data_IF_272153390338
#
_entry.id   IF_272153390338
#
_cell.length_a   1.000
_cell.length_b   1.000
_cell.length_c   1.000
_cell.angle_alpha   90.00
_cell.angle_beta   90.00
_cell.angle_gamma   90.00
#
_symmetry.space_group_name_H-M   'P 1'
#
loop_
_entity.id
_entity.type
_entity.pdbx_description
1 polymer ?
#
# COMPACT_ATOMS: atom_id res chain seq x y z
N UNK A 1 -10.00 3.32 6.54
CA UNK A 1 -10.32 3.80 7.44
C UNK A 1 -9.64 4.78 8.05
N UNK A 2 -8.62 5.32 8.38
CA UNK A 2 -7.37 6.23 8.66
C UNK A 2 -7.11 6.49 7.20
N UNK A 3 -7.09 5.96 5.93
CA UNK A 3 -6.38 6.71 4.89
C UNK A 3 -7.43 7.09 4.10
N UNK A 4 -8.76 6.72 4.44
CA UNK A 4 -9.64 7.40 3.78
C UNK A 4 -10.24 8.93 4.27
N UNK A 5 -9.76 9.28 5.23
CA UNK A 5 -9.56 10.56 6.36
C UNK A 5 -8.77 10.98 5.82
N UNK A 6 -7.33 10.58 5.66
CA UNK A 6 -6.00 11.59 5.34
C UNK A 6 -6.20 11.87 3.55
N UNK A 7 -6.98 10.85 2.90
CA UNK A 7 -7.32 11.32 1.46
C UNK A 7 -8.47 12.35 1.17
N UNK A 8 -9.49 12.40 2.48
CA UNK A 8 -10.60 13.15 2.20
C UNK A 8 -9.88 14.83 2.67
N UNK A 9 -8.86 14.87 3.76
CA UNK A 9 -8.50 16.01 4.63
C UNK A 9 -7.56 16.82 3.80
N UNK A 10 -7.04 16.33 2.53
CA UNK A 10 -5.89 16.57 1.32
C UNK A 10 -4.69 16.47 1.70
N UNK A 11 -4.39 15.34 3.08
CA UNK A 11 -3.24 15.11 3.20
C UNK A 11 -2.20 14.12 2.42
N UNK A 12 -2.71 13.06 1.29
CA UNK A 12 -2.25 12.90 0.35
C UNK A 12 -2.03 13.52 -1.07
N UNK A 13 -2.66 14.83 -0.85
CA UNK A 13 -2.64 15.46 -1.87
C UNK A 13 -0.82 16.45 -1.26
N UNK A 14 -1.17 17.00 -0.14
CA UNK A 14 -0.31 17.57 0.10
C UNK A 14 1.30 17.28 0.01
N UNK A 15 1.58 15.26 0.19
CA UNK A 15 2.69 15.13 -0.27
C UNK A 15 2.86 15.18 -1.59
N UNK A 16 1.84 14.75 -2.75
CA UNK A 16 1.90 15.01 -3.69
C UNK A 16 2.44 16.29 -4.23
N UNK A 17 1.86 17.78 -4.04
CA UNK A 17 2.18 18.46 -4.32
C UNK A 17 3.86 19.29 -3.87
N UNK A 18 4.39 18.61 -3.00
CA UNK A 18 5.62 18.93 -2.19
C UNK A 18 6.58 18.22 -3.37
N UNK A 19 5.99 16.95 -3.69
CA UNK A 19 6.64 15.86 -4.89
C UNK A 19 6.77 15.98 -6.43
N UNK A 20 5.67 16.61 -6.83
CA UNK A 20 5.37 17.09 -8.10
C UNK A 20 6.38 17.88 -9.06
N UNK A 21 6.80 19.40 -8.08
CA UNK A 21 7.83 20.26 -8.26
C UNK A 21 8.68 19.65 -8.91
N UNK A 22 9.20 18.62 -8.80
CA UNK A 22 10.52 17.89 -9.30
C UNK A 22 10.33 16.83 -10.52
N UNK A 23 9.36 16.80 -10.75
CA UNK A 23 8.70 16.28 -12.23
C UNK A 23 9.47 17.36 -13.53
N UNK A 24 10.10 17.72 -13.79
CA UNK A 24 10.17 18.39 -14.75
C UNK A 24 10.54 17.89 -16.29
N UNK A 25 10.79 16.70 -16.43
CA UNK A 25 10.93 15.75 -17.54
C UNK A 25 10.34 14.45 -17.41
N UNK A 26 10.18 13.87 -18.35
CA UNK A 26 9.90 12.02 -18.68
C UNK A 26 10.50 11.23 -17.05
N UNK A 27 11.74 11.51 -17.49
CA UNK A 27 12.60 10.71 -16.38
C UNK A 27 12.27 10.98 -15.11
N UNK A 28 12.42 12.48 -14.83
CA UNK A 28 12.08 12.67 -13.35
C UNK A 28 10.79 12.82 -12.87
N UNK A 29 9.54 12.76 -13.97
CA UNK A 29 8.65 12.29 -13.30
C UNK A 29 7.99 10.80 -13.43
N UNK A 30 8.93 10.03 -14.12
CA UNK A 30 8.93 8.42 -13.59
C UNK A 30 9.55 8.37 -11.74
N UNK A 31 10.46 9.02 -12.05
CA UNK A 31 11.33 8.75 -10.69
C UNK A 31 10.25 9.30 -9.87
N UNK A 32 9.63 10.53 -10.02
CA UNK A 32 9.12 11.07 -8.90
C UNK A 32 7.60 10.38 -8.86
N UNK A 33 6.79 9.54 -9.76
CA UNK A 33 6.06 8.87 -9.43
C UNK A 33 5.98 7.75 -8.75
N UNK A 34 7.65 6.88 -8.92
CA UNK A 34 7.93 5.67 -8.13
C UNK A 34 7.92 6.12 -6.76
N UNK A 35 9.31 7.04 -6.41
CA UNK A 35 9.36 7.83 -5.07
C UNK A 35 7.70 7.90 -4.15
N UNK A 36 6.79 8.63 -4.95
CA UNK A 36 5.95 8.92 -4.18
C UNK A 36 4.55 7.48 -3.92
N UNK A 37 5.10 6.00 -5.07
CA UNK A 37 4.98 5.26 -5.07
C UNK A 37 5.26 4.17 -3.23
N UNK A 38 6.64 4.02 -3.29
CA UNK A 38 7.38 3.91 -2.05
C UNK A 38 6.80 4.63 -0.96
N UNK A 39 6.51 6.19 -0.73
CA UNK A 39 6.14 6.76 0.09
C UNK A 39 4.77 6.37 0.58
N UNK A 40 4.17 6.50 -0.08
CA UNK A 40 2.58 5.51 0.40
C UNK A 40 2.99 4.01 0.47
N UNK A 41 3.79 3.64 1.48
CA UNK A 41 3.63 2.01 2.04
C UNK A 41 2.77 1.25 2.69
N UNK A 42 2.22 2.33 3.08
CA UNK A 42 1.34 1.57 4.32
C UNK A 42 0.21 0.87 3.63
N UNK A 43 -0.29 0.74 2.51
CA UNK A 43 -1.36 0.41 2.12
C UNK A 43 -1.38 0.49 0.34
N UNK A 44 -1.09 -0.63 -0.51
CA UNK A 44 -1.30 -0.84 -2.16
C UNK A 44 -2.31 -0.45 -2.69
N UNK A 45 -3.83 -0.40 -1.98
CA UNK A 45 -5.00 0.20 -2.76
C UNK A 45 -4.69 1.69 -2.90
N UNK A 46 -5.11 2.36 -1.47
CA UNK A 46 -4.34 3.86 -1.59
C UNK A 46 -3.44 4.40 -2.29
N UNK A 47 -1.94 3.75 -2.16
CA UNK A 47 -1.12 4.01 -3.48
C UNK A 47 -1.83 3.99 -4.52
N UNK A 48 -2.35 2.90 -5.26
CA UNK A 48 -2.39 2.99 -6.50
C UNK A 48 -3.42 4.04 -6.87
N UNK A 49 -4.35 4.14 -6.18
CA UNK A 49 -5.35 5.42 -6.33
C UNK A 49 -4.97 7.08 -6.16
N UNK A 50 -4.41 7.17 -5.33
CA UNK A 50 -3.93 8.69 -5.15
C UNK A 50 -2.26 8.82 -6.08
N UNK A 51 -1.19 7.43 -6.34
CA UNK A 51 -0.51 8.28 -7.00
C UNK A 51 -1.15 8.26 -8.56
N UNK A 52 -1.81 7.32 -8.97
CA UNK A 52 -2.76 6.80 -10.27
C UNK A 52 -2.95 8.32 -10.65
N UNK A 53 -4.38 8.74 -9.61
CA UNK A 53 -4.85 9.84 -9.97
C UNK A 53 -4.40 11.34 -10.06
N UNK A 54 -3.06 11.06 -9.34
CA UNK A 54 -2.40 12.28 -8.84
C UNK A 54 -1.26 12.98 -10.05
N UNK A 55 -0.71 11.62 -10.48
CA UNK A 55 0.68 11.77 -11.11
C UNK A 55 0.03 11.70 -12.73
N UNK A 56 -1.24 11.67 -12.99
CA UNK A 56 -1.94 11.04 -13.98
C UNK A 56 -1.54 12.70 -14.96
N UNK A 57 -2.25 13.46 -14.80
CA UNK A 57 -2.21 14.88 -15.41
C UNK A 57 -0.24 15.38 -15.45
N UNK A 58 0.69 15.06 -14.64
CA UNK A 58 1.79 15.44 -14.57
C UNK A 58 2.33 14.44 -16.23
N UNK A 59 2.68 13.13 -15.53
CA UNK A 59 2.26 12.57 -16.94
C UNK A 59 2.37 12.14 -17.83
N UNK A 60 0.90 12.83 -18.54
CA UNK A 60 0.44 13.42 -19.22
C UNK A 60 1.06 14.81 -20.29
N UNK A 61 1.21 15.76 -19.33
CA UNK A 61 1.82 16.68 -19.89
C UNK A 61 3.64 16.34 -19.96
N UNK A 62 3.98 15.50 -19.42
CA UNK A 62 5.44 14.99 -19.91
C UNK A 62 5.60 14.23 -20.79
N UNK A 63 4.00 13.53 -21.73
CA UNK A 63 4.20 12.78 -22.30
C UNK A 63 4.79 11.32 -22.17
N UNK A 64 4.45 10.66 -21.35
CA UNK A 64 4.52 9.56 -20.71
C UNK A 64 3.53 8.59 -20.83
N UNK A 65 3.43 7.63 -21.32
CA UNK A 65 1.94 6.58 -21.62
C UNK A 65 1.65 6.44 -20.67
N UNK A 66 -0.10 5.92 -20.59
CA UNK A 66 -0.61 5.85 -19.39
C UNK A 66 -0.29 4.58 -19.18
N UNK A 67 -0.06 3.68 -19.83
CA UNK A 67 0.62 1.96 -19.71
C UNK A 67 1.98 2.21 -18.68
N UNK A 68 2.70 2.96 -19.48
CA UNK A 68 3.92 3.39 -18.70
C UNK A 68 3.75 3.57 -16.85
N UNK A 69 3.28 5.00 -16.95
CA UNK A 69 2.14 5.06 -15.44
C UNK A 69 2.27 4.10 -14.45
N UNK A 70 0.92 3.14 -15.45
CA UNK A 70 0.40 1.99 -14.32
C UNK A 70 1.19 1.02 -13.78
N UNK A 71 2.37 0.93 -14.45
CA UNK A 71 3.19 0.00 -14.66
C UNK A 71 4.31 0.59 -13.56
N UNK A 72 4.22 2.10 -13.26
CA UNK A 72 5.56 2.95 -12.20
C UNK A 72 4.32 2.32 -10.70
N UNK A 73 3.56 2.57 -11.05
CA UNK A 73 2.25 3.03 -9.75
C UNK A 73 2.10 1.47 -9.07
N UNK A 74 1.75 -0.01 -10.10
CA UNK A 74 1.60 -1.29 -9.73
C UNK A 74 2.78 -1.70 -9.25
N UNK A 75 3.93 -1.70 -9.63
CA UNK A 75 5.46 -2.68 -9.46
C UNK A 75 5.95 -1.61 -8.06
N UNK A 76 5.16 -0.63 -8.04
CA UNK A 76 5.82 0.34 -6.54
C UNK A 76 5.00 0.02 -5.59
N UNK A 77 3.20 -0.41 -5.60
CA UNK A 77 2.29 -0.20 -5.06
C UNK A 77 2.54 -1.61 -3.81
N UNK A 78 1.97 -2.56 -4.81
CA UNK A 78 2.15 -3.87 -4.62
C UNK A 78 3.31 -4.90 -3.72
N UNK A 79 4.42 -4.32 -4.19
CA UNK A 79 5.85 -4.59 -3.62
C UNK A 79 6.22 -4.43 -2.35
N UNK A 80 6.23 -2.68 -2.27
CA UNK A 80 6.69 -2.11 -0.62
C UNK A 80 5.75 -2.75 0.17
N UNK A 81 4.46 -2.97 0.06
CA UNK A 81 3.23 -3.12 1.14
C UNK A 81 4.03 -4.73 1.30
N UNK A 82 4.63 -5.43 0.95
CA UNK A 82 5.10 -6.97 1.32
C UNK A 82 6.40 -6.63 1.82
N UNK A 83 7.26 -6.07 2.14
CA UNK A 83 8.86 -5.58 2.54
C UNK A 83 8.01 -4.96 3.67
N UNK A 84 7.55 -3.71 3.77
CA UNK A 84 7.86 -2.65 4.40
C UNK A 84 7.32 -3.13 6.14
N UNK A 85 7.39 -2.97 7.36
CA UNK A 85 7.61 -3.49 8.61
C UNK A 85 5.81 -3.27 8.96
N UNK A 86 5.05 -2.16 8.43
CA UNK A 86 4.14 -1.87 9.18
C UNK A 86 3.30 -1.54 7.75
N UNK A 87 2.24 -2.47 7.10
CA UNK A 87 1.30 -2.37 6.18
C UNK A 87 -0.12 -3.05 6.73
N UNK A 88 -0.85 -2.84 6.00
CA UNK A 88 -2.31 -3.61 5.16
C UNK A 88 -2.03 -5.23 5.01
N UNK A 89 -0.90 -5.38 4.30
CA UNK A 89 -0.47 -6.38 4.28
C UNK A 89 0.32 -7.78 5.33
N UNK A 90 0.83 -6.75 6.16
CA UNK A 90 1.92 -7.92 7.01
C UNK A 90 1.04 -8.10 8.42
N UNK A 91 -0.10 -7.74 8.78
CA UNK A 91 -1.05 -7.95 9.50
C UNK A 91 -1.23 -9.48 8.80
N UNK A 92 -2.12 -9.38 7.36
CA UNK A 92 -2.57 -10.47 7.08
C UNK A 92 -1.34 -12.04 6.96
N UNK A 93 0.23 -11.44 6.04
CA UNK A 93 0.59 -12.40 6.21
C UNK A 93 0.99 -12.97 7.35
N UNK A 94 1.74 -12.13 8.60
CA UNK A 94 1.97 -12.80 10.25
C UNK A 94 0.81 -13.72 10.58
N UNK A 95 -0.24 -13.29 10.17
CA UNK A 95 -1.67 -14.24 10.72
C UNK A 95 -1.74 -15.14 9.83
N UNK A 96 -1.30 -15.64 8.66
CA UNK A 96 -1.39 -16.67 7.87
C UNK A 96 0.05 -17.58 8.36
N UNK A 97 0.96 -17.20 8.31
CA UNK A 97 2.12 -17.50 9.21
C UNK A 97 1.91 -17.88 10.48
N UNK A 98 0.88 -17.49 11.36
CA UNK A 98 0.95 -17.86 12.97
C UNK A 98 0.25 -19.75 12.17
N UNK A 99 -1.04 -19.59 11.62
CA UNK A 99 -1.87 -20.65 11.40
C UNK A 99 -1.28 -21.69 10.53
N UNK A 100 0.00 -21.24 9.56
CA UNK A 100 0.78 -22.29 9.46
C UNK A 100 1.78 -23.14 10.54
N UNK A 101 2.37 -22.12 11.38
CA UNK A 101 3.60 -22.36 12.99
C UNK A 101 2.89 -23.32 13.69
N UNK A 102 1.44 -23.04 13.56
CA UNK A 102 0.88 -24.36 14.47
C UNK A 102 0.72 -25.75 14.32
N UNK A 103 0.76 -26.02 12.93
CA UNK A 103 0.72 -27.11 12.40
C UNK A 103 2.16 -27.74 12.00
N UNK A 104 3.01 -26.98 12.50
CA UNK A 104 4.91 -27.63 12.67
C UNK A 104 4.58 -27.96 14.16
N UNK A 105 5.13 -29.48 14.17
CA UNK A 105 5.67 -29.87 15.26
C UNK A 105 6.59 -29.23 16.08
N UNK A 106 7.38 -28.86 17.02
CA UNK A 106 8.52 -28.21 17.65
C UNK A 106 9.26 -26.91 16.88
N UNK A 107 8.28 -26.55 16.33
CA UNK A 107 8.35 -25.10 15.52
C UNK A 107 8.04 -24.06 16.92
N UNK A 108 9.11 -23.45 17.20
CA UNK A 108 8.96 -22.02 18.50
C UNK A 108 9.10 -20.74 18.51
N UNK A 109 9.47 -20.49 16.65
CA UNK A 109 9.28 -19.03 16.25
C UNK A 109 8.06 -18.12 16.29
N UNK A 110 7.99 -17.20 17.04
CA UNK A 110 6.71 -15.84 16.78
C UNK A 110 6.80 -15.92 15.59
N UNK A 111 5.56 -15.78 14.89
CA UNK A 111 5.09 -15.69 13.40
C UNK A 111 5.66 -14.06 12.88
N UNK A 112 5.70 -13.29 13.23
CA UNK A 112 6.41 -12.71 12.87
C UNK A 112 7.90 -11.94 13.04
N UNK A 113 8.69 -12.83 14.05
CA UNK A 113 9.84 -13.41 13.61
C UNK A 113 10.56 -13.96 12.37
N UNK A 114 9.40 -15.54 12.34
CA UNK A 114 9.76 -15.96 10.44
C UNK A 114 8.94 -15.11 9.74
N UNK A 115 8.30 -14.00 9.36
CA UNK A 115 8.46 -13.05 8.55
C UNK A 115 9.83 -11.92 8.54
N UNK A 116 10.57 -11.39 9.52
CA UNK A 116 11.39 -11.00 9.46
C UNK A 116 12.65 -11.36 9.19
N UNK A 117 12.93 -13.02 8.98
CA UNK A 117 13.89 -14.04 8.47
C UNK A 117 13.45 -14.37 7.08
N UNK A 118 12.24 -14.16 6.49
CA UNK A 118 11.72 -13.97 5.32
C UNK A 118 11.85 -13.11 4.37
N UNK A 119 12.28 -12.18 5.10
CA UNK A 119 12.65 -11.02 4.14
C UNK A 119 13.25 -10.75 3.30
N UNK A 120 14.52 -11.33 3.90
CA UNK A 120 15.95 -11.33 2.53
C UNK A 120 15.56 -12.14 1.35
N UNK A 121 14.51 -13.38 1.79
CA UNK A 121 14.34 -14.09 0.50
C UNK A 121 13.03 -14.27 -0.26
N UNK A 122 12.45 -12.79 -0.05
CA UNK A 122 11.06 -11.84 -0.75
C UNK A 122 12.27 -11.10 -2.20
N UNK A 123 12.69 -12.17 -2.78
CA UNK A 123 13.54 -11.02 -4.16
C UNK A 123 12.65 -10.45 -4.47
N UNK A 124 11.58 -11.27 -5.24
CA UNK A 124 10.44 -10.36 -6.32
C UNK A 124 10.13 -8.92 -5.51
N UNK A 125 9.79 -8.54 -4.61
CA UNK A 125 8.97 -7.17 -4.34
C UNK A 125 10.71 -6.36 -4.24
N UNK A 126 11.89 -6.86 -3.77
CA UNK A 126 13.46 -5.67 -3.84
C UNK A 126 13.53 -5.61 -5.30
N UNK A 127 13.11 -7.06 -6.23
CA UNK A 127 13.82 -6.87 -7.76
C UNK A 127 12.86 -5.99 -8.47
N UNK A 128 11.69 -5.89 -8.65
CA UNK A 128 10.86 -5.18 -8.95
C UNK A 128 10.65 -3.42 -8.47
N UNK A 129 11.09 -3.39 -7.39
CA UNK A 129 11.50 -1.97 -6.74
C UNK A 129 12.44 -1.55 -7.68
N UNK A 130 13.93 -2.44 -7.72
CA UNK A 130 15.05 -1.78 -8.24
C UNK A 130 14.66 -1.79 -9.39
N UNK A 131 13.77 -2.45 -10.51
CA UNK A 131 13.64 -2.46 -11.71
C UNK A 131 13.01 -1.47 -12.01
N UNK A 132 11.73 -1.04 -11.33
CA UNK A 132 11.01 0.13 -11.63
C UNK A 132 11.46 1.53 -11.44
N UNK A 133 12.91 1.48 -10.10
CA UNK A 133 13.61 2.68 -10.82
C UNK A 133 14.96 2.66 -11.82
N UNK A 134 14.80 1.67 -12.07
CA UNK A 134 15.75 1.25 -13.50
C UNK A 134 15.77 1.68 -14.77
N UNK A 135 14.25 1.49 -14.59
CA UNK A 135 13.57 1.69 -16.16
C UNK A 135 13.22 3.04 -16.09
N UNK A 136 12.71 3.87 -14.94
CA UNK A 136 12.25 5.01 -14.93
C UNK A 136 13.52 6.20 -15.09
N UNK A 137 14.71 5.24 -14.28
CA UNK A 137 16.31 6.12 -14.87
C UNK A 137 16.94 5.71 -16.06
N UNK A 138 16.48 4.71 -16.57
CA UNK A 138 17.48 4.29 -17.72
C UNK A 138 16.58 4.30 -19.14
N UNK A 139 15.32 4.85 -19.04
CA UNK A 139 13.99 4.85 -20.12
C UNK A 139 14.79 3.34 -21.11
N UNK A 140 14.94 2.41 -20.56
CA UNK A 140 14.78 1.15 -21.77
C UNK A 140 13.41 0.58 -21.33
N UNK A 141 12.86 0.70 -21.86
CA UNK A 141 11.18 0.47 -22.00
C UNK A 141 11.44 -0.72 -22.63
N UNK A 142 10.52 -2.04 -22.72
CA UNK A 142 10.55 -3.15 -23.18
C UNK A 142 8.90 -3.16 -23.48
N UNK A 143 8.81 -4.17 -24.55
CA UNK A 143 8.20 -5.11 -25.05
C UNK A 143 6.75 -4.39 -25.34
N UNK A 144 5.47 -4.27 -25.23
CA UNK A 144 4.67 -3.44 -26.23
C UNK A 144 4.59 -1.95 -24.79
N UNK A 145 5.24 -2.07 -23.75
CA UNK A 145 4.86 -0.86 -23.15
C UNK A 145 5.99 0.26 -23.95
N UNK A 146 7.24 -0.44 -24.45
CA UNK A 146 7.93 0.43 -25.25
C UNK A 146 7.42 0.68 -26.75
N UNK A 147 6.31 0.45 -27.07
CA UNK A 147 5.42 0.48 -28.47
C UNK A 147 5.19 1.83 -27.85
N UNK A 148 3.98 1.68 -27.19
CA UNK A 148 3.36 2.54 -25.94
C UNK A 148 4.25 3.82 -25.37
N UNK A 149 4.91 3.98 -25.02
CA UNK A 149 6.13 5.19 -25.17
C UNK A 149 6.83 6.06 -25.91
N UNK A 150 6.80 5.20 -27.09
CA UNK A 150 7.24 5.68 -28.40
C UNK A 150 6.25 6.41 -29.20
N UNK A 151 4.90 5.96 -29.09
CA UNK A 151 3.87 6.37 -29.51
C UNK A 151 3.31 7.87 -28.62
N UNK A 152 3.68 7.81 -27.28
CA UNK A 152 3.66 8.83 -26.39
C UNK A 152 4.46 9.83 -26.41
N UNK A 153 5.84 9.81 -26.77
CA UNK A 153 6.95 10.79 -26.84
C UNK A 153 6.83 11.09 -28.31
N UNK A 154 6.92 10.44 -29.51
CA UNK A 154 6.50 10.80 -31.12
C UNK A 154 5.33 11.81 -31.12
N UNK A 155 3.96 11.44 -30.66
CA UNK A 155 2.53 11.54 -31.26
C UNK A 155 1.74 12.49 -30.24
N UNK A 156 2.41 12.37 -28.90
CA UNK A 156 1.72 13.32 -27.83
C UNK A 156 0.68 12.25 -27.28
N UNK A 157 0.21 11.20 -28.39
CA UNK A 157 -0.55 10.41 -27.77
C UNK A 157 -0.59 9.28 -26.61
N UNK A 158 -0.90 9.97 -24.80
CA UNK A 158 -0.46 8.89 -24.33
C UNK A 158 -1.26 8.03 -23.95
N UNK A 159 -2.64 7.57 -24.87
CA UNK A 159 -3.52 6.25 -24.91
C UNK A 159 -3.49 6.08 -25.95
N UNK A 160 -3.72 4.92 -26.00
CA UNK A 160 -3.63 3.59 -27.58
C UNK A 160 -5.25 4.18 -28.23
N UNK A 161 -4.95 4.18 -29.35
CA UNK A 161 -6.62 3.71 -29.88
C UNK A 161 -7.82 3.30 -29.70
N UNK A 162 -7.08 1.97 -29.03
CA UNK A 162 -8.17 1.15 -29.26
C UNK A 162 -8.48 1.45 -27.73
N UNK A 163 -7.72 2.08 -26.69
CA UNK A 163 -7.99 2.17 -25.41
C UNK A 163 -9.75 2.61 -24.73
N UNK A 164 -9.63 1.11 -23.61
CA UNK A 164 -10.91 1.13 -23.27
C UNK A 164 -10.95 2.31 -21.75
N UNK A 165 -10.71 3.29 -21.67
CA UNK A 165 -10.84 3.73 -20.28
C UNK A 165 -12.33 3.63 -19.61
N UNK A 166 -12.37 2.87 -19.11
CA UNK A 166 -13.74 2.42 -18.24
C UNK A 166 -13.89 3.61 -17.10
N UNK A 167 -14.92 4.34 -17.08
CA UNK A 167 -15.09 5.29 -16.32
C UNK A 167 -15.37 4.72 -14.82
N UNK A 168 -15.94 3.67 -15.14
CA UNK A 168 -16.38 2.68 -13.97
C UNK A 168 -15.33 2.63 -12.61
N UNK A 169 -13.85 2.74 -13.38
CA UNK A 169 -12.49 2.50 -12.86
C UNK A 169 -11.89 3.73 -11.81
N UNK A 170 -12.87 4.68 -11.91
CA UNK A 170 -13.14 5.86 -11.26
C UNK A 170 -14.15 5.56 -10.06
N UNK A 171 -13.24 4.94 -9.20
CA UNK A 171 -13.67 4.57 -7.95
C UNK A 171 -13.69 5.66 -7.11
N UNK A 172 -15.10 5.80 -6.79
CA UNK A 172 -15.75 7.27 -5.31
C UNK A 172 -14.80 8.29 -5.28
N UNK A 173 -14.38 8.90 -6.03
CA UNK A 173 -12.64 9.68 -5.88
C UNK A 173 -13.09 10.11 -4.06
N UNK A 174 -12.01 10.00 -3.41
CA UNK A 174 -11.86 10.31 -1.81
C UNK A 174 -11.29 11.78 -2.01
N UNK A 175 -12.18 12.35 -2.85
CA UNK A 175 -11.46 13.67 -3.39
C UNK A 175 -11.63 14.66 -2.00
N UNK A 176 -11.16 15.15 -1.57
CA UNK A 176 -11.61 16.21 -0.81
C UNK A 176 -12.21 17.64 -0.44
N UNK A 177 -12.86 18.11 -0.32
CA UNK A 177 -13.89 18.97 -0.14
C UNK A 177 -13.01 19.96 -0.78
N UNK A 178 -14.22 21.17 -1.76
CA UNK A 178 -13.54 22.27 -2.41
C UNK A 178 -12.58 22.96 -0.99
N UNK A 179 -11.54 23.76 -1.47
CA UNK A 179 -10.75 24.60 -0.88
C UNK A 179 -10.40 23.86 0.36
N UNK A 180 -10.33 23.18 0.40
CA UNK A 180 -9.53 22.38 1.38
C UNK A 180 -7.96 22.37 1.36
N UNK A 181 -7.20 22.68 2.23
CA UNK A 181 -5.49 23.21 2.20
C UNK A 181 -4.65 21.56 2.01
N UNK A 182 -4.11 21.72 1.11
CA UNK A 182 -3.45 20.43 0.91
C UNK A 182 -2.20 20.75 1.78
N UNK A 183 -2.46 19.78 3.06
CA UNK A 183 -0.71 20.01 3.75
C UNK A 183 -0.29 18.27 4.15
N UNK A 184 0.61 18.02 3.96
CA UNK A 184 1.58 16.28 3.48
C UNK A 184 1.57 16.25 5.55
N UNK A 185 1.27 17.06 6.25
CA UNK A 185 1.48 17.24 7.61
C UNK A 185 0.09 16.40 7.97
N UNK A 186 -1.50 16.48 7.36
CA UNK A 186 -2.20 15.65 7.74
C UNK A 186 -2.06 14.03 7.44
N UNK A 187 -1.25 13.57 6.67
CA UNK A 187 -0.82 11.95 6.25
C UNK A 187 0.06 12.03 6.81
N UNK A 188 1.24 12.58 6.78
CA UNK A 188 2.78 12.04 7.52
C UNK A 188 2.66 11.56 9.00
N UNK A 189 1.79 12.47 10.31
CA UNK A 189 1.70 12.67 11.43
C UNK A 189 0.96 11.40 11.79
N UNK A 190 -0.66 10.89 11.38
CA UNK A 190 -0.90 10.07 11.31
C UNK A 190 -0.41 8.60 11.26
N UNK A 191 0.54 8.42 10.18
CA UNK A 191 1.09 7.29 9.36
C UNK A 191 2.29 7.28 10.63
N UNK A 192 2.98 7.96 10.54
CA UNK A 192 4.29 8.03 12.23
C UNK A 192 3.44 7.73 13.44
N UNK A 193 2.07 8.14 13.89
CA UNK A 193 1.68 7.66 14.91
C UNK A 193 1.48 6.24 14.84
N UNK A 194 0.73 5.47 13.57
CA UNK A 194 0.47 4.42 13.04
C UNK A 194 1.52 3.24 13.51
N UNK A 195 3.04 3.59 12.64
CA UNK A 195 4.28 2.69 12.60
C UNK A 195 4.71 2.86 13.66
N UNK A 196 4.84 4.17 14.39
CA UNK A 196 5.15 4.42 16.12
C UNK A 196 4.54 3.02 16.98
N UNK A 197 3.12 3.43 16.98
CA UNK A 197 2.33 2.53 17.75
C UNK A 197 2.32 1.57 17.80
N UNK A 198 2.88 0.98 16.54
CA UNK A 198 3.19 -0.61 15.99
C UNK A 198 4.46 -1.18 16.79
N UNK A 199 5.25 -0.41 16.56
CA UNK A 199 6.56 -0.79 16.95
C UNK A 199 6.81 -0.32 18.65
N UNK A 200 6.27 0.35 18.95
CA UNK A 200 5.76 0.54 20.67
C UNK A 200 5.15 -0.49 21.03
N UNK A 201 3.81 -1.16 20.54
CA UNK A 201 3.11 -2.11 20.56
C UNK A 201 3.73 -3.41 20.71
N UNK A 202 4.69 -3.65 19.30
CA UNK A 202 5.49 -4.69 19.28
C UNK A 202 6.76 -5.02 20.48
N UNK A 203 7.68 -3.95 20.79
CA UNK A 203 8.19 -3.88 21.94
C UNK A 203 7.65 -4.14 23.50
N UNK A 204 6.56 -3.76 23.92
CA UNK A 204 5.52 -3.62 25.18
C UNK A 204 5.07 -4.97 25.05
N UNK A 205 4.24 -5.82 23.94
CA UNK A 205 4.11 -7.32 24.12
C UNK A 205 4.88 -8.45 24.29
N UNK A 206 6.11 -7.61 23.28
CA UNK A 206 7.14 -8.89 23.33
C UNK A 206 8.08 -8.57 24.61
N UNK A 207 8.00 -7.44 25.44
CA UNK A 207 8.41 -7.72 26.61
C UNK A 207 8.08 -8.30 27.93
N UNK A 208 6.62 -8.29 27.90
CA UNK A 208 5.70 -9.00 28.83
C UNK A 208 6.25 -10.51 28.09
N UNK A 209 6.26 -10.92 27.01
CA UNK A 209 5.88 -12.60 26.74
C UNK A 209 8.09 -12.97 27.15
N UNK A 210 9.20 -12.45 26.92
CA UNK A 210 9.95 -12.80 27.16
C UNK A 210 11.27 -12.20 28.27
N UNK A 211 10.28 -10.44 28.77
CA UNK A 211 11.40 -10.41 29.46
C UNK A 211 11.92 -9.08 28.66
N UNK A 212 12.62 -7.77 30.43
CA UNK A 212 13.20 -6.06 29.41
C UNK A 212 14.85 -7.17 28.50
N UNK A 213 15.39 -8.48 29.69
CA UNK A 213 16.63 -8.50 29.72
C UNK A 213 16.71 -9.58 28.25
N UNK A 214 15.74 -9.66 27.77
CA UNK A 214 15.73 -10.17 26.33
C UNK A 214 16.58 -9.55 25.01
N UNK A 215 16.76 -10.27 24.24
CA UNK A 215 17.42 -9.44 22.96
C UNK A 215 16.68 -8.81 22.10
N UNK A 216 16.57 -8.24 21.41
CA UNK A 216 15.61 -7.05 20.51
C UNK A 216 15.18 -8.25 19.50
N UNK A 217 15.42 -9.22 19.01
CA UNK A 217 14.67 -10.36 17.80
C UNK A 217 14.25 -11.16 19.16
N UNK A 218 14.26 -11.67 19.65
CA UNK A 218 13.63 -12.30 20.41
C UNK A 218 12.39 -11.13 21.09
N UNK A 219 12.52 -10.36 21.56
CA UNK A 219 11.31 -9.36 22.03
C UNK A 219 10.28 -9.22 21.06
N UNK A 220 10.61 -8.51 19.76
CA UNK A 220 10.02 -8.22 18.52
C UNK A 220 9.19 -9.72 18.03
N UNK A 221 10.23 -11.20 17.81
CA UNK A 221 10.25 -12.39 17.71
C UNK A 221 8.61 -12.81 18.64
N UNK A 222 8.73 -12.83 19.68
CA UNK A 222 7.57 -13.15 20.55
C UNK A 222 6.42 -12.30 20.56
N UNK A 223 6.39 -10.93 20.22
CA UNK A 223 5.35 -10.00 20.49
C UNK A 223 4.32 -10.12 19.25
N UNK A 224 3.32 -9.92 20.43
CA UNK A 224 1.87 -10.23 20.02
C UNK A 224 1.57 -8.86 18.91
N UNK A 225 1.67 -9.38 17.46
CA UNK A 225 1.55 -8.65 16.15
C UNK A 225 0.26 -7.83 15.86
N UNK A 226 -0.53 -8.93 16.16
CA UNK A 226 -2.07 -8.69 16.03
C UNK A 226 -2.62 -7.26 17.20
N UNK A 227 -2.36 -7.62 18.45
CA UNK A 227 -2.58 -6.76 18.99
C UNK A 227 -1.93 -4.82 19.20
N UNK A 228 -0.22 -5.26 18.66
CA UNK A 228 0.09 -4.22 18.37
C UNK A 228 -0.11 -3.37 17.11
N UNK A 229 -0.52 -3.97 15.95
CA UNK A 229 -1.63 -3.55 14.83
C UNK A 229 -2.64 -2.59 15.18
N UNK A 230 -3.30 -3.51 15.94
CA UNK A 230 -4.94 -3.05 16.76
C UNK A 230 -4.54 -1.53 17.24
N UNK A 231 -3.78 -1.54 18.45
CA UNK A 231 -3.45 -0.45 18.91
C UNK A 231 -2.97 0.74 17.81
N UNK A 232 -1.83 0.15 17.17
CA UNK A 232 -0.99 1.63 16.02
C UNK A 232 -2.40 1.74 15.16
N UNK A 233 -3.31 1.09 14.67
CA UNK A 233 -4.21 1.64 13.59
C UNK A 233 -5.24 2.24 14.42
N UNK A 234 -5.67 2.17 14.97
CA UNK A 234 -6.18 2.82 16.38
C UNK A 234 -6.15 4.30 16.77
N UNK A 235 -5.06 4.37 17.15
CA UNK A 235 -3.89 5.53 17.11
C UNK A 235 -4.66 6.06 16.08
N UNK A 236 -3.73 6.01 14.99
CA UNK A 236 -3.28 6.48 13.50
C UNK A 236 -4.94 6.97 13.22
N UNK A 237 -6.34 6.19 12.92
CA UNK A 237 -7.20 6.99 12.81
C UNK A 237 -7.76 8.21 13.59
N UNK A 238 -7.31 7.55 14.89
CA UNK A 238 -7.74 9.01 15.86
C UNK A 238 -7.31 10.09 15.95
N UNK A 239 -5.84 10.08 15.61
CA UNK A 239 -4.74 10.99 15.24
C UNK A 239 -5.05 11.84 13.87
N UNK A 240 -5.64 10.99 12.90
CA UNK A 240 -6.21 11.35 11.45
C UNK A 240 -7.51 12.08 11.90
N UNK A 241 -8.48 11.78 12.28
CA UNK A 241 -9.56 12.36 13.16
C UNK A 241 -9.30 14.01 13.77
N UNK A 242 -8.73 13.79 14.82
CA UNK A 242 -7.99 14.69 15.39
C UNK A 242 -7.66 16.05 14.88
N UNK A 243 -6.78 15.85 13.84
CA UNK A 243 -6.25 16.37 13.10
C UNK A 243 -6.98 17.09 12.09
N UNK A 244 -8.27 16.41 11.25
CA UNK A 244 -8.78 16.62 10.62
C UNK A 244 -10.61 17.79 11.13
N UNK A 245 -10.65 17.33 12.29
CA UNK A 245 -11.46 18.24 13.04
C UNK A 245 -11.02 19.23 13.74
N UNK A 246 -9.90 19.34 14.59
CA UNK A 246 -8.85 20.27 15.11
C UNK A 246 -8.05 21.73 14.05
N UNK A 247 -7.93 21.02 12.83
CA UNK A 247 -8.01 22.36 11.58
C UNK A 247 -9.33 22.58 11.21
N UNK A 248 -10.29 22.22 11.21
CA UNK A 248 -11.30 22.85 10.93
C UNK A 248 -11.56 22.42 9.49
N UNK A 249 -10.93 20.85 8.55
CA UNK A 249 -11.07 20.65 7.40
C UNK A 249 -11.99 19.80 7.24
N UNK A 250 -12.45 19.05 7.83
CA UNK A 250 -13.57 18.19 8.14
C UNK A 250 -14.27 18.12 9.10
N UNK A 251 -15.88 17.90 8.97
CA UNK A 251 -16.65 17.73 10.36
C UNK A 251 -16.82 16.69 10.89
N UNK A 252 -17.65 16.12 12.00
CA UNK A 252 -17.41 14.71 12.04
C UNK A 252 -17.99 14.09 11.17
N UNK A 253 -19.14 14.45 10.55
CA UNK A 253 -20.21 13.68 9.72
C UNK A 253 -19.25 13.14 8.61
N UNK A 254 -18.42 14.29 8.35
CA UNK A 254 -17.24 14.10 7.00
C UNK A 254 -16.08 13.28 7.52
N UNK A 255 -15.71 13.49 8.25
CA UNK A 255 -14.56 12.66 9.48
C UNK A 255 -15.32 11.10 9.37
N UNK A 256 -16.42 10.69 9.67
CA UNK A 256 -16.82 9.25 10.47
C UNK A 256 -17.60 8.43 8.71
N UNK A 257 -17.72 9.83 7.56
CA UNK A 257 -18.03 9.47 6.21
C UNK A 257 -16.77 9.00 5.48
N UNK A 258 -15.70 9.55 5.90
CA UNK A 258 -14.08 9.32 4.79
C UNK A 258 -13.54 8.46 5.53
N UNK A 259 -14.11 7.91 6.79
CA UNK A 259 -13.48 6.48 7.25
C UNK A 259 -14.09 5.56 7.35
N UNK A 260 -15.62 5.69 6.91
CA UNK A 260 -16.46 4.45 5.88
C UNK A 260 -16.55 4.12 4.12
N UNK A 261 -16.46 5.91 3.67
CA UNK A 261 -15.72 5.04 2.49
C UNK A 261 -14.04 4.24 2.49
N UNK A 262 -13.21 4.67 3.32
CA UNK A 262 -11.99 3.76 3.48
C UNK A 262 -11.80 2.66 4.08
N UNK A 263 -13.01 2.20 4.66
CA UNK A 263 -13.14 0.69 5.20
C UNK A 263 -14.59 0.10 3.64
N UNK A 264 -15.43 0.77 3.14
CA UNK A 264 -16.05 0.07 2.09
C UNK A 264 -15.06 -0.29 0.94
N UNK A 265 -13.54 0.55 0.70
CA UNK A 265 -12.93 -0.15 -0.30
C UNK A 265 -12.21 -1.01 -0.40
N UNK A 266 -12.21 -1.54 1.06
CA UNK A 266 -11.75 -3.00 1.55
C UNK A 266 -12.35 -3.82 1.19
N UNK A 267 -13.71 -3.79 1.09
CA UNK A 267 -14.78 -4.70 1.59
C UNK A 267 -14.69 -5.73 0.34
N UNK A 268 -14.37 -4.96 -0.83
CA UNK A 268 -14.32 -5.72 -2.14
C UNK A 268 -13.04 -6.72 -2.45
N UNK A 269 -12.14 -6.85 -2.08
CA UNK A 269 -11.09 -7.15 -1.66
C UNK A 269 -11.45 -8.73 -0.77
N UNK A 270 -12.43 -8.30 0.51
CA UNK A 270 -12.49 -9.03 1.32
C UNK A 270 -13.18 -10.32 0.49
N UNK A 271 -14.29 -10.06 0.10
CA UNK A 271 -15.41 -10.51 -0.34
C UNK A 271 -15.03 -11.63 -1.69
N UNK A 272 -13.70 -10.79 -2.40
CA UNK A 272 -12.95 -11.93 -3.17
C UNK A 272 -11.93 -13.03 -2.16
N UNK A 273 -11.23 -12.55 -1.35
CA UNK A 273 -10.28 -13.32 -0.48
C UNK A 273 -11.81 -14.36 0.55
N UNK A 274 -12.72 -14.01 0.96
CA UNK A 274 -13.30 -15.15 1.43
C UNK A 274 -14.31 -16.12 0.42
N UNK A 275 -14.69 -15.89 -0.73
CA UNK A 275 -14.58 -16.69 -1.92
C UNK A 275 -13.60 -17.12 -1.93
N UNK A 276 -12.66 -16.81 -2.63
CA UNK A 276 -11.33 -17.77 -2.53
C UNK A 276 -10.89 -19.09 -1.73
N UNK A 277 -11.61 -18.62 -0.24
CA UNK A 277 -10.81 -20.05 0.68
C UNK A 277 -11.96 -20.61 0.49
N UNK A 278 -13.36 -20.12 0.02
CA UNK A 278 -14.32 -20.90 0.38
C UNK A 278 -14.16 -21.93 -0.79
N UNK A 279 -13.76 -21.70 -2.25
CA UNK A 279 -13.08 -22.37 -3.20
C UNK A 279 -12.51 -23.38 -3.12
N UNK A 280 -10.80 -22.58 -2.03
CA UNK A 280 -9.96 -23.82 -1.73
C UNK A 280 -10.88 -25.14 -0.87
N UNK A 281 -11.47 -24.58 0.25
CA UNK A 281 -11.83 -25.51 0.62
C UNK A 281 -12.87 -26.92 -0.10
N UNK A 282 -13.63 -26.26 -0.99
CA UNK A 282 -14.33 -27.36 -1.83
C UNK A 282 -13.40 -27.51 -2.50
N UNK A 283 -12.27 -27.63 -3.11
CA UNK A 283 -11.31 -28.18 -3.57
C UNK A 283 -10.69 -29.53 -2.83
N UNK A 284 -10.33 -28.98 -1.47
CA UNK A 284 -9.60 -30.29 -0.67
C UNK A 284 -10.98 -31.27 -0.37
N UNK A 285 -12.27 -30.73 -0.58
CA UNK A 285 -12.99 -31.74 -0.06
C UNK A 285 -13.54 -32.95 -1.00
N UNK A 286 -13.34 -32.34 -2.34
CA UNK A 286 -13.44 -32.70 -3.57
C UNK A 286 -12.44 -33.93 -4.27
N UNK A 287 -11.13 -33.53 -3.11
CA UNK A 287 -10.01 -34.53 -3.67
C UNK A 287 -9.79 -34.50 -4.92
N UNK A 288 -9.76 -32.71 -5.52
CA UNK A 288 -9.70 -32.57 -6.78
C UNK A 288 -8.47 -32.63 -6.98
N UNK A 289 -7.13 -32.27 -6.18
CA UNK A 289 -5.17 -32.62 -6.17
C UNK A 289 -5.10 -34.08 -6.71
N UNK A 290 -6.14 -34.82 -5.60
CA UNK A 290 -6.01 -36.76 -5.65
C UNK A 290 -6.06 -37.21 -7.23
N UNK A 291 -6.98 -36.47 -7.66
CA UNK A 291 -7.42 -37.04 -9.26
C UNK A 291 -6.87 -36.23 -10.05
N UNK A 292 -6.08 -35.33 -10.18
CA UNK A 292 -5.09 -34.56 -11.16
C UNK A 292 -3.63 -34.88 -11.23
N UNK A 293 -3.02 -35.78 -10.20
CA UNK A 293 -2.22 -36.43 -9.79
C UNK A 293 -2.02 -38.22 -9.87
N UNK A 294 -3.18 -39.02 -10.38
CA UNK A 294 -3.26 -39.75 -10.92
C UNK A 294 -3.45 -40.47 -12.68
#
# INVERSE_FOLDING_TARGET
>A
GMVGIISKNGGTLGIVERLTGFASDSRRGQMVTGVLGVSIFFDDYANTLIVGNTMRPVTDRLRISREKLAYVVDSTAAPISTVALVTTWIGYQVGLLGTAIENIEGFSQGAYSVFLNSLPYNFYPFLALLFVFLVAYTGLDFGPMLEAEERARDTGKVLGDDANVDEAAEGEELEPPEGTPYRAVNAVIPIVVLVGGVLVGLYATGVQAVGADASLSDIIGEANSYTALMWGSLLGVVVAAALSLGQGILDLEQTVEAWYEGLKSMLFAMIILVLAWSLSNITEVLHTADYLVS
#
